data_IF_564725679587
#
_entry.id   IF_564725679587
#
_cell.length_a   1.000
_cell.length_b   1.000
_cell.length_c   1.000
_cell.angle_alpha   90.00
_cell.angle_beta   90.00
_cell.angle_gamma   90.00
#
_symmetry.space_group_name_H-M   'P 1'
#
loop_
_entity.id
_entity.type
_entity.pdbx_description
1 polymer ?
#
# COMPACT_ATOMS: atom_id res chain seq x y z
N UNK A 1 -14.94 20.87 8.85
CA UNK A 1 -14.98 20.44 10.08
C UNK A 1 -13.81 19.89 10.85
N UNK A 2 -13.24 18.78 9.96
CA UNK A 2 -11.89 17.65 10.29
C UNK A 2 -10.99 18.56 10.13
N UNK A 3 -10.42 19.54 9.44
CA UNK A 3 -9.05 20.22 9.69
C UNK A 3 -9.19 20.98 10.98
N UNK A 4 -10.09 21.49 11.50
CA UNK A 4 -10.12 21.93 12.89
C UNK A 4 -10.35 20.93 14.02
N UNK A 5 -10.54 19.66 13.91
CA UNK A 5 -10.43 19.02 14.80
C UNK A 5 -8.90 18.40 15.01
N UNK A 6 -8.06 18.36 13.70
CA UNK A 6 -6.74 17.79 13.86
C UNK A 6 -6.04 19.42 14.01
N UNK A 7 -6.35 20.14 13.90
CA UNK A 7 -5.47 21.39 14.55
C UNK A 7 -5.94 21.46 16.10
N UNK A 8 -6.54 20.93 16.72
CA UNK A 8 -6.56 20.89 18.19
C UNK A 8 -5.46 21.04 18.95
N UNK A 9 -5.28 19.81 19.40
CA UNK A 9 -4.05 18.61 19.59
C UNK A 9 -3.19 20.05 19.71
N UNK A 10 -2.43 20.41 20.71
CA UNK A 10 -0.73 20.79 20.13
C UNK A 10 0.19 20.05 19.77
N UNK A 11 -0.03 18.82 19.93
CA UNK A 11 0.79 17.56 19.20
C UNK A 11 -0.11 16.83 18.85
N UNK A 12 -0.12 16.10 17.61
CA UNK A 12 -0.61 14.99 17.07
C UNK A 12 0.40 13.76 16.57
N UNK A 13 0.24 13.03 17.74
CA UNK A 13 1.53 11.29 17.43
C UNK A 13 1.15 10.49 15.98
N UNK A 14 -0.36 10.88 16.00
CA UNK A 14 -0.81 9.31 15.45
C UNK A 14 -2.13 9.99 14.78
N UNK A 15 -2.62 9.69 13.64
CA UNK A 15 -3.57 9.59 12.36
C UNK A 15 -3.90 8.84 11.80
N UNK A 16 -4.86 8.13 12.00
CA UNK A 16 -5.80 7.19 11.21
C UNK A 16 -7.20 7.93 10.63
N UNK A 17 -6.87 7.52 9.18
CA UNK A 17 -8.07 7.59 8.57
C UNK A 17 -8.85 6.25 7.73
N UNK A 18 -9.94 6.30 8.44
CA UNK A 18 -10.91 5.08 8.34
C UNK A 18 -11.71 5.84 7.60
N UNK A 19 -12.11 5.24 6.16
CA UNK A 19 -13.49 5.01 5.39
C UNK A 19 -14.71 5.93 5.80
N UNK A 20 -15.12 7.08 5.39
CA UNK A 20 -15.96 7.56 6.02
C UNK A 20 -17.67 6.98 4.81
N UNK A 21 -17.57 6.00 5.65
CA UNK A 21 -19.36 5.11 4.79
C UNK A 21 -20.42 6.73 4.95
N UNK A 22 -21.04 6.47 3.90
CA UNK A 22 -22.35 7.54 3.69
C UNK A 22 -22.42 8.97 3.56
N UNK A 23 -21.60 8.95 2.38
CA UNK A 23 -21.58 10.66 1.81
C UNK A 23 -20.55 10.98 0.84
N UNK A 24 -20.97 10.68 -0.45
CA UNK A 24 -20.76 11.14 -1.46
C UNK A 24 -20.79 12.71 -1.73
N UNK A 25 -21.52 13.16 -1.12
CA UNK A 25 -21.45 14.90 -0.73
C UNK A 25 -19.86 15.70 -0.48
N UNK A 26 -19.01 15.02 0.16
CA UNK A 26 -17.70 14.85 0.60
C UNK A 26 -16.11 14.59 0.60
N UNK A 27 -16.04 14.95 -1.06
CA UNK A 27 -14.84 14.77 -1.62
C UNK A 27 -13.30 14.69 -1.21
N UNK A 28 -13.01 14.02 -0.18
CA UNK A 28 -11.53 14.16 0.16
C UNK A 28 -10.59 13.13 -0.40
N UNK A 29 -9.68 13.86 -0.79
CA UNK A 29 -8.16 13.14 -1.82
C UNK A 29 -6.95 13.29 -0.45
N UNK A 30 -6.11 12.90 -1.00
CA UNK A 30 -4.85 12.86 -0.11
C UNK A 30 -4.26 13.91 -0.30
N UNK A 31 -4.23 15.12 -1.07
CA UNK A 31 -3.92 16.42 -0.57
C UNK A 31 -4.56 17.31 0.02
N UNK A 32 -5.73 17.09 0.52
CA UNK A 32 -6.48 17.74 1.77
C UNK A 32 -6.08 16.88 2.83
N UNK A 33 -6.00 15.52 3.14
CA UNK A 33 -5.72 14.92 3.61
C UNK A 33 -4.07 15.45 4.44
N UNK A 34 -2.86 15.51 3.38
CA UNK A 34 -1.83 16.16 3.45
C UNK A 34 -1.87 17.46 4.28
N UNK A 35 -2.42 18.44 3.63
CA UNK A 35 -2.72 19.70 4.42
C UNK A 35 -3.34 19.49 5.71
N UNK A 36 -3.93 19.17 5.85
CA UNK A 36 -4.43 19.13 7.66
C UNK A 36 -3.51 18.58 8.83
N UNK A 37 -2.58 17.46 8.37
CA UNK A 37 -1.59 16.96 8.77
C UNK A 37 -0.24 17.59 8.96
N UNK A 38 -0.50 18.48 8.22
CA UNK A 38 1.49 19.81 8.13
C UNK A 38 1.46 20.38 8.94
N UNK A 39 0.28 20.75 9.97
CA UNK A 39 0.85 21.65 11.23
C UNK A 39 1.08 20.94 12.60
N UNK A 40 1.33 19.13 12.01
CA UNK A 40 1.90 17.92 13.19
C UNK A 40 3.27 17.08 12.53
N UNK A 41 3.69 17.95 11.42
CA UNK A 41 4.49 17.43 10.22
C UNK A 41 5.72 17.17 11.13
N UNK A 42 6.37 17.69 12.42
CA UNK A 42 7.10 17.31 13.14
C UNK A 42 6.84 16.14 14.47
N UNK A 43 5.95 15.97 14.83
CA UNK A 43 5.36 15.21 15.90
C UNK A 43 4.42 13.98 15.62
N UNK A 44 3.79 13.86 14.40
CA UNK A 44 3.13 12.50 13.71
C UNK A 44 4.39 11.60 13.63
N UNK A 45 4.03 10.50 14.02
CA UNK A 45 4.79 8.59 13.98
C UNK A 45 3.72 7.90 13.29
N UNK A 46 2.70 7.78 13.37
CA UNK A 46 1.64 6.81 12.68
C UNK A 46 0.80 7.78 11.96
N UNK A 47 1.10 7.49 10.84
CA UNK A 47 -0.02 7.95 9.35
C UNK A 47 -0.81 6.70 9.00
N UNK A 48 -1.71 6.37 8.97
CA UNK A 48 -2.64 5.23 8.45
C UNK A 48 -3.83 6.19 7.65
N UNK A 49 -4.03 5.43 6.54
CA UNK A 49 -4.85 6.44 5.63
C UNK A 49 -5.37 5.01 4.85
N UNK A 50 -6.57 4.54 5.11
CA UNK A 50 -7.48 3.04 4.46
C UNK A 50 -7.65 4.13 2.89
N UNK A 51 -9.27 3.98 2.92
CA UNK A 51 -10.34 4.41 1.89
C UNK A 51 -10.42 5.78 1.74
N UNK A 52 -10.30 6.12 0.54
CA UNK A 52 -10.75 8.06 0.66
C UNK A 52 -11.86 8.14 -0.26
N UNK A 53 -12.58 9.32 -0.10
CA UNK A 53 -14.39 9.24 -0.84
C UNK A 53 -14.27 9.37 -2.68
N UNK A 54 -12.80 10.13 -3.11
CA UNK A 54 -12.51 10.29 -4.31
C UNK A 54 -11.76 8.87 -4.72
N UNK A 55 -12.46 8.24 -5.96
CA UNK A 55 -12.53 7.63 -6.19
C UNK A 55 -10.95 7.79 -7.43
N UNK A 56 -10.14 7.61 -6.88
CA UNK A 56 -8.93 6.94 -7.51
C UNK A 56 -8.18 8.73 -8.29
N UNK A 57 -6.88 9.00 -8.16
CA UNK A 57 -6.77 10.04 -9.01
C UNK A 57 -6.99 9.62 -10.47
N UNK A 58 -7.66 9.97 -11.55
CA UNK A 58 -8.07 10.24 -12.85
C UNK A 58 -6.77 9.87 -13.98
N UNK A 59 -5.38 10.29 -13.66
CA UNK A 59 -4.70 10.34 -14.20
C UNK A 59 -3.84 11.41 -13.49
N UNK A 60 -2.83 10.17 -12.48
CA UNK A 60 -2.05 11.05 -11.61
C UNK A 60 -1.29 9.72 -10.68
N UNK A 61 0.10 10.29 -10.27
CA UNK A 61 0.93 10.60 -9.29
C UNK A 61 -0.19 10.18 -7.47
N UNK A 62 0.40 8.92 -6.84
CA UNK A 62 -0.09 9.62 -5.77
C UNK A 62 0.76 10.63 -4.95
N UNK A 63 -0.51 11.58 -4.93
CA UNK A 63 -0.16 13.05 -3.89
C UNK A 63 -0.04 13.42 -2.76
N UNK A 64 1.00 12.47 -2.31
CA UNK A 64 1.16 12.64 -0.44
C UNK A 64 2.73 12.53 -0.56
N UNK A 65 3.05 13.17 -0.07
CA UNK A 65 5.30 13.82 0.24
C UNK A 65 4.80 13.27 1.80
N UNK A 66 5.69 12.16 2.05
CA UNK A 66 5.78 11.59 3.87
C UNK A 66 7.05 12.22 3.86
N UNK A 67 8.08 12.58 2.91
CA UNK A 67 9.24 12.86 3.40
C UNK A 67 9.18 14.11 4.08
N UNK A 68 8.14 15.21 4.15
CA UNK A 68 7.94 16.12 5.35
C UNK A 68 7.71 15.57 6.72
N UNK A 69 6.87 14.83 6.57
CA UNK A 69 6.55 14.01 8.23
C UNK A 69 8.22 13.45 9.00
N UNK A 70 8.77 14.40 9.70
CA UNK A 70 10.13 14.37 10.17
C UNK A 70 10.16 13.32 11.39
N UNK A 71 9.16 13.10 11.78
CA UNK A 71 9.04 12.25 13.03
C UNK A 71 8.04 10.82 12.37
N UNK A 72 7.75 10.60 11.23
CA UNK A 72 7.03 9.15 10.79
C UNK A 72 7.70 8.06 11.11
N UNK A 73 7.56 7.43 11.59
CA UNK A 73 8.16 5.94 12.24
C UNK A 73 7.35 5.00 11.38
N UNK A 74 5.72 5.09 11.06
CA UNK A 74 4.96 3.70 10.18
C UNK A 74 3.87 4.79 9.48
N UNK A 75 4.03 4.71 8.30
CA UNK A 75 3.16 4.66 7.26
C UNK A 75 2.44 3.49 6.62
N UNK A 76 0.92 3.76 6.91
CA UNK A 76 0.43 2.46 6.41
C UNK A 76 -0.70 3.21 5.39
N UNK A 77 -0.55 2.94 3.92
CA UNK A 77 -1.24 3.38 3.09
C UNK A 77 -2.05 2.42 2.05
N UNK A 78 -3.52 2.05 2.06
CA UNK A 78 -4.42 1.73 0.68
C UNK A 78 -3.58 1.43 -0.44
N UNK A 79 -3.59 0.39 -0.93
CA UNK A 79 -3.41 0.14 -2.16
C UNK A 79 -4.26 0.68 -2.76
N UNK A 80 -5.39 1.21 -2.74
CA UNK A 80 -6.46 1.98 -3.20
C UNK A 80 -6.18 3.46 -3.62
N UNK A 81 -5.24 4.04 -2.84
CA UNK A 81 -5.02 5.33 -3.00
C UNK A 81 -4.35 5.77 -4.40
N UNK A 82 -3.57 4.64 -5.47
CA UNK A 82 -3.11 4.80 -6.40
C UNK A 82 -3.92 4.69 -7.25
N UNK A 83 -3.62 4.89 -8.71
CA UNK A 83 -4.22 4.31 -9.57
C UNK A 83 -4.38 3.03 -10.02
N UNK A 84 -5.62 2.50 -11.49
CA UNK A 84 -5.40 1.09 -11.66
C UNK A 84 -5.63 1.48 -13.20
N UNK A 85 -4.44 1.14 -13.82
CA UNK A 85 -3.53 0.72 -13.55
C UNK A 85 -2.31 1.10 -12.95
N UNK A 86 -1.27 0.84 -12.31
CA UNK A 86 -0.04 1.86 -11.75
C UNK A 86 0.70 1.85 -13.03
N UNK A 87 1.18 2.88 -12.93
CA UNK A 87 1.71 4.08 -13.57
C UNK A 87 3.55 4.04 -13.29
N UNK A 88 4.16 2.78 -13.73
CA UNK A 88 5.23 2.70 -13.16
C UNK A 88 6.77 3.40 -13.53
N UNK A 89 6.17 4.41 -14.31
CA UNK A 89 7.45 5.71 -15.28
C UNK A 89 7.20 6.43 -13.53
N UNK A 90 6.47 6.52 -12.82
CA UNK A 90 6.23 7.20 -11.41
C UNK A 90 6.66 6.59 -10.17
N UNK A 91 6.74 5.51 -10.32
CA UNK A 91 6.91 4.47 -9.09
C UNK A 91 8.44 5.00 -8.22
N UNK A 92 9.34 5.14 -9.21
CA UNK A 92 10.38 5.89 -8.60
C UNK A 92 10.30 7.52 -7.63
N UNK A 93 9.65 8.11 -7.95
CA UNK A 93 9.47 9.42 -7.47
C UNK A 93 8.45 9.57 -6.67
N UNK A 94 7.34 8.46 -6.78
CA UNK A 94 6.45 8.13 -5.28
C UNK A 94 7.16 7.25 -4.23
N UNK A 95 8.35 6.38 -4.48
CA UNK A 95 8.53 5.61 -3.65
C UNK A 95 9.80 6.75 -3.12
N UNK A 96 10.43 7.84 -3.67
CA UNK A 96 11.18 8.87 -3.25
C UNK A 96 10.26 10.18 -1.92
N UNK A 97 9.23 10.16 -2.39
CA UNK A 97 7.77 10.41 -1.55
C UNK A 97 7.46 10.16 -0.33
N UNK A 98 7.44 8.59 -0.32
CA UNK A 98 7.06 8.18 0.45
C UNK A 98 8.04 7.40 1.57
N UNK A 99 9.14 7.59 1.45
CA UNK A 99 10.33 7.71 2.70
C UNK A 99 11.07 8.68 3.67
N UNK A 100 10.57 8.85 4.24
CA UNK A 100 10.18 9.43 5.25
C UNK A 100 11.81 9.26 5.95
N UNK A 101 12.48 10.40 6.91
CA UNK A 101 13.42 10.21 7.03
C UNK A 101 13.45 9.64 8.30
N UNK A 102 12.68 8.85 8.91
CA UNK A 102 12.52 8.34 10.35
C UNK A 102 12.01 6.80 9.84
N UNK A 103 10.95 7.15 8.87
CA UNK A 103 9.91 5.69 8.88
C UNK A 103 11.14 4.36 9.27
N UNK A 104 10.66 3.81 9.78
CA UNK A 104 10.85 2.24 10.10
C UNK A 104 9.84 1.48 9.11
N UNK A 105 8.68 1.43 9.27
CA UNK A 105 7.73 0.24 8.85
C UNK A 105 6.82 1.38 7.62
N UNK A 106 6.89 0.62 6.33
CA UNK A 106 5.76 1.31 5.39
C UNK A 106 4.79 -0.14 5.37
N UNK A 107 3.69 0.09 5.30
CA UNK A 107 2.59 -0.86 5.10
C UNK A 107 1.68 -0.41 3.77
N UNK A 108 1.52 -1.36 2.91
CA UNK A 108 0.79 -1.52 1.77
C UNK A 108 -0.10 -2.44 1.93
N UNK A 109 -1.60 -1.66 2.00
CA UNK A 109 -2.56 -2.70 2.70
C UNK A 109 -3.66 -2.63 1.64
N UNK A 110 -3.76 -3.74 0.85
CA UNK A 110 -4.74 -4.02 -0.23
C UNK A 110 -6.28 -4.62 0.17
N UNK A 111 -6.51 -4.43 1.88
CA UNK A 111 -7.71 -4.71 2.74
C UNK A 111 -8.45 -3.70 1.89
N UNK A 112 -9.95 -4.50 0.71
CA UNK A 112 -11.20 -3.41 0.15
C UNK A 112 -12.08 -3.44 1.66
N UNK A 113 -12.55 -2.51 2.03
CA UNK A 113 -13.43 -1.59 2.53
C UNK A 113 -14.53 -1.81 2.12
N UNK A 114 -14.95 -1.93 0.71
CA UNK A 114 -16.12 -0.83 0.15
C UNK A 114 -16.85 -2.12 -0.14
N UNK A 115 -18.33 -1.92 0.67
CA UNK A 115 -19.59 -2.40 0.03
C UNK A 115 -19.55 -3.88 -0.20
N UNK A 116 -18.92 -4.56 0.83
CA UNK A 116 -18.57 -6.04 0.56
C UNK A 116 -17.66 -7.04 -0.51
N UNK A 117 -17.07 -5.93 -1.42
CA UNK A 117 -16.16 -5.85 -1.71
C UNK A 117 -14.58 -6.56 -1.10
N UNK A 118 -14.05 -7.43 -1.76
CA UNK A 118 -12.68 -7.56 -0.90
C UNK A 118 -12.09 -7.53 -1.98
N UNK A 119 -10.73 -7.99 -1.40
CA UNK A 119 -9.86 -7.64 -3.03
C UNK A 119 -9.50 -8.89 -3.45
N UNK A 120 -9.25 -8.82 -5.06
CA UNK A 120 -9.17 -9.90 -6.18
C UNK A 120 -7.54 -10.47 -5.75
N UNK A 121 -8.00 -11.47 -6.05
CA UNK A 121 -6.67 -12.38 -6.21
C UNK A 121 -5.52 -11.80 -7.52
N UNK A 122 -5.77 -11.12 -8.20
CA UNK A 122 -5.64 -10.39 -9.33
C UNK A 122 -4.75 -8.73 -9.11
N UNK A 123 -5.26 -8.45 -7.93
CA UNK A 123 -5.10 -7.44 -7.04
C UNK A 123 -3.84 -6.88 -7.38
N UNK A 124 -2.96 -8.17 -6.90
CA UNK A 124 -1.58 -8.10 -6.33
C UNK A 124 -0.86 -9.04 -7.91
N UNK A 125 -0.51 -8.14 -8.82
CA UNK A 125 -0.23 -8.50 -10.38
C UNK A 125 1.02 -7.98 -10.42
N UNK A 126 1.59 -8.12 -11.78
CA UNK A 126 3.05 -8.04 -12.70
C UNK A 126 3.33 -6.01 -12.23
N UNK A 127 2.07 -5.41 -11.89
CA UNK A 127 2.60 -3.72 -11.72
C UNK A 127 2.52 -3.84 -10.98
N UNK A 128 2.20 -4.23 -9.64
CA UNK A 128 2.28 -4.62 -8.52
C UNK A 128 3.31 -4.97 -7.73
N UNK A 129 3.99 -6.07 -8.45
CA UNK A 129 4.90 -6.86 -7.77
C UNK A 129 6.44 -5.72 -8.62
N UNK A 130 5.78 -4.88 -9.74
CA UNK A 130 6.83 -3.99 -10.46
C UNK A 130 7.50 -2.72 -9.17
N UNK A 131 6.16 -2.13 -8.95
CA UNK A 131 6.21 -0.74 -8.40
C UNK A 131 6.74 -1.47 -7.07
N UNK A 132 6.59 -2.29 -6.55
CA UNK A 132 7.06 -2.95 -5.16
C UNK A 132 8.83 -3.33 -5.39
N UNK A 133 9.00 -3.67 -5.74
CA UNK A 133 10.77 -4.10 -6.06
C UNK A 133 11.09 -2.61 -6.54
N UNK A 134 10.73 -1.58 -7.29
CA UNK A 134 10.88 -0.30 -7.25
C UNK A 134 11.29 0.50 -6.09
N UNK A 135 9.99 0.58 -5.42
CA UNK A 135 10.55 1.23 -3.79
C UNK A 135 11.14 0.37 -3.42
N UNK A 136 11.51 -0.95 -3.17
CA UNK A 136 12.11 -1.70 -2.17
C UNK A 136 13.55 -1.44 -2.83
N UNK A 137 14.60 -1.34 -3.99
CA UNK A 137 15.11 -0.66 -4.66
C UNK A 137 15.90 0.88 -4.15
N UNK A 138 14.93 1.78 -4.34
CA UNK A 138 14.89 2.91 -3.64
C UNK A 138 15.39 3.11 -2.36
N UNK A 139 14.42 2.15 -1.22
CA UNK A 139 14.78 1.89 0.23
C UNK A 139 16.40 1.65 -0.23
N UNK A 140 16.56 0.42 -0.57
CA UNK A 140 17.95 0.25 -0.41
C UNK A 140 19.10 0.88 -0.72
N UNK A 141 18.44 1.83 -2.16
CA UNK A 141 19.74 2.99 -1.98
C UNK A 141 19.99 3.82 -1.62
N UNK A 142 19.17 4.20 -1.03
CA UNK A 142 18.82 6.01 -0.14
C UNK A 142 18.92 5.27 1.33
N UNK A 143 19.35 4.31 1.87
CA UNK A 143 19.57 4.06 3.31
C UNK A 143 20.49 5.58 3.89
N UNK A 144 20.68 5.95 3.47
CA UNK A 144 21.79 7.22 4.10
C UNK A 144 20.44 8.22 4.55
N UNK A 145 19.59 8.26 3.95
CA UNK A 145 18.10 9.40 3.83
C UNK A 145 17.26 8.98 5.33
N UNK A 146 16.93 7.47 5.39
CA UNK A 146 15.86 7.27 5.83
C UNK A 146 16.03 5.92 7.07
N UNK A 147 15.24 5.16 7.81
CA UNK A 147 15.43 4.31 8.68
C UNK A 147 14.86 3.18 8.23
N UNK A 148 14.27 2.72 7.10
CA UNK A 148 13.78 1.69 6.72
C UNK A 148 13.30 0.39 7.37
N UNK A 149 12.88 -0.53 7.61
CA UNK A 149 13.17 -1.74 8.69
C UNK A 149 12.29 -2.59 7.68
N UNK A 150 10.89 -2.54 8.10
CA UNK A 150 10.11 -3.40 7.18
C UNK A 150 9.01 -2.34 5.77
N UNK A 151 8.98 -3.36 4.89
CA UNK A 151 7.79 -3.44 4.05
C UNK A 151 7.26 -4.62 4.51
N UNK A 152 6.00 -4.04 4.78
CA UNK A 152 4.64 -4.83 4.85
C UNK A 152 3.77 -4.96 3.68
N UNK A 153 3.00 -6.37 3.17
CA UNK A 153 1.98 -6.37 2.59
C UNK A 153 0.99 -7.27 2.95
N UNK A 154 -0.18 -6.50 3.26
CA UNK A 154 -1.35 -6.63 3.79
C UNK A 154 -2.62 -7.03 2.25
N UNK A 155 -2.39 -8.44 2.14
CA UNK A 155 -3.24 -8.76 0.80
C UNK A 155 -4.10 -10.43 1.30
N UNK A 156 -5.37 -10.28 1.79
CA UNK A 156 -5.93 -11.28 2.29
C UNK A 156 -7.48 -11.47 1.01
N UNK A 157 -7.61 -12.07 -0.44
CA UNK A 157 -8.20 -12.10 -1.14
C UNK A 157 -9.19 -12.77 -0.70
N UNK A 158 -10.85 -12.63 -0.83
CA UNK A 158 -11.85 -13.43 -0.40
C UNK A 158 -12.53 -14.79 -0.83
N UNK A 159 -12.07 -14.35 -2.65
CA UNK A 159 -12.54 -15.69 -3.54
C UNK A 159 -11.66 -15.71 -4.51
N UNK A 160 -11.19 -16.82 -4.61
CA UNK A 160 -10.53 -17.25 -5.97
C UNK A 160 -11.22 -16.99 -7.39
N UNK A 161 -12.25 -16.73 -7.29
CA UNK A 161 -13.32 -15.91 -8.66
C UNK A 161 -12.73 -14.71 -8.84
N UNK A 162 -13.56 -14.79 -10.17
CA UNK A 162 -13.44 -13.41 -11.40
C UNK A 162 -12.18 -12.64 -11.30
N UNK A 163 -11.37 -13.15 -12.32
CA UNK A 163 -10.13 -12.65 -13.20
C UNK A 163 -9.75 -13.54 -14.19
N UNK A 164 -9.02 -13.56 -14.89
CA UNK A 164 -8.22 -14.01 -16.24
C UNK A 164 -7.17 -14.62 -15.43
N UNK A 165 -6.75 -16.03 -14.97
CA UNK A 165 -5.91 -16.51 -14.97
C UNK A 165 -4.41 -15.59 -14.32
N UNK A 166 -4.19 -15.40 -13.18
CA UNK A 166 -2.94 -15.29 -13.17
C UNK A 166 -2.00 -16.35 -13.19
N UNK A 167 -1.20 -16.42 -14.07
CA UNK A 167 -0.46 -17.64 -14.32
C UNK A 167 0.63 -17.68 -13.15
N UNK A 168 0.74 -16.99 -12.17
CA UNK A 168 1.82 -17.23 -10.99
C UNK A 168 0.68 -16.72 -9.82
N UNK A 169 0.86 -17.89 -8.77
CA UNK A 169 0.39 -17.37 -7.56
C UNK A 169 1.06 -16.29 -7.20
N UNK A 170 -0.18 -15.14 -6.44
CA UNK A 170 -0.03 -14.32 -5.94
C UNK A 170 1.63 -13.89 -4.67
N UNK A 171 1.18 -15.24 -3.73
CA UNK A 171 2.68 -15.46 -2.41
C UNK A 171 4.00 -15.86 -3.24
N UNK A 172 4.34 -16.70 -4.13
CA UNK A 172 5.23 -16.79 -5.33
C UNK A 172 5.65 -15.41 -5.65
N UNK A 173 4.99 -14.54 -5.97
CA UNK A 173 5.35 -12.79 -6.66
C UNK A 173 6.01 -12.51 -5.42
N UNK A 174 5.63 -12.65 -4.28
CA UNK A 174 5.89 -11.75 -2.79
C UNK A 174 7.48 -12.81 -2.05
N UNK A 175 7.13 -14.08 -2.20
CA UNK A 175 8.98 -14.79 -1.66
C UNK A 175 10.08 -14.41 -2.95
N UNK A 176 9.01 -14.66 -3.75
CA UNK A 176 10.55 -14.01 -5.30
C UNK A 176 11.33 -12.56 -4.67
N UNK A 177 10.10 -11.02 -4.44
CA UNK A 177 10.34 -10.12 -4.22
C UNK A 177 10.91 -10.27 -2.77
N UNK A 178 10.68 -10.41 -1.62
CA UNK A 178 11.14 -11.11 -0.30
C UNK A 178 12.83 -11.57 -0.63
N UNK A 179 13.07 -12.15 -1.20
CA UNK A 179 14.33 -13.03 -1.51
C UNK A 179 15.23 -12.18 -1.63
N UNK A 180 14.74 -11.57 -3.52
CA UNK A 180 15.69 -10.07 -3.75
C UNK A 180 15.91 -9.18 -3.13
N UNK A 181 14.96 -8.60 -1.75
CA UNK A 181 15.21 -7.85 -1.07
C UNK A 181 15.88 -7.75 0.18
N UNK A 182 15.70 -9.35 0.51
CA UNK A 182 17.06 -9.49 1.94
C UNK A 182 18.49 -10.02 1.01
N UNK A 183 18.03 -10.25 0.03
CA UNK A 183 19.89 -10.96 -0.95
C UNK A 183 20.29 -8.86 -0.82
N UNK A 184 19.98 -7.92 -1.43
CA UNK A 184 20.01 -6.81 -2.04
C UNK A 184 20.40 -5.66 -1.17
N UNK A 185 19.58 -6.18 0.32
CA UNK A 185 19.76 -5.42 1.49
C UNK A 185 20.76 -5.69 3.03
N UNK A 186 20.99 -7.05 2.36
CA UNK A 186 22.16 -7.72 3.13
C UNK A 186 21.32 -7.99 4.81
N UNK A 187 20.33 -8.45 4.79
CA UNK A 187 19.36 -8.50 5.54
C UNK A 187 18.64 -7.34 6.48
N UNK A 188 18.96 -6.06 5.74
CA UNK A 188 18.63 -4.93 6.50
C UNK A 188 17.32 -3.87 6.31
N UNK A 189 16.64 -4.65 5.62
CA UNK A 189 14.83 -4.74 5.19
C UNK A 189 14.63 -6.13 5.19
N UNK A 190 13.42 -5.90 6.34
CA UNK A 190 12.16 -7.41 5.73
C UNK A 190 11.12 -6.64 4.95
N UNK A 191 10.91 -7.73 4.30
CA UNK A 191 9.85 -7.91 3.21
C UNK A 191 8.66 -8.99 4.13
N UNK A 192 7.61 -8.58 4.52
CA UNK A 192 7.14 -9.42 5.48
C UNK A 192 4.97 -8.97 4.81
N UNK A 193 4.55 -10.09 4.61
CA UNK A 193 3.15 -10.60 4.38
C UNK A 193 2.18 -11.21 5.18
N UNK A 194 0.94 -10.72 5.08
CA UNK A 194 0.03 -12.31 5.69
C UNK A 194 0.45 -13.66 5.06
N UNK A 195 0.25 -14.73 5.67
CA UNK A 195 0.17 -16.12 5.28
C UNK A 195 -1.40 -15.85 4.26
N UNK A 196 -1.25 -16.95 3.19
CA UNK A 196 -2.15 -17.41 1.95
C UNK A 196 -3.42 -17.53 2.87
N UNK A 197 -4.24 -17.07 2.25
CA UNK A 197 -6.10 -17.57 2.38
C UNK A 197 -6.07 -19.06 1.83
N UNK A 198 -5.50 -19.13 0.79
CA UNK A 198 -5.67 -20.93 0.54
C UNK A 198 -3.82 -21.20 0.35
N UNK A 199 -3.74 -22.48 0.12
CA UNK A 199 -2.69 -22.91 -0.15
C UNK A 199 -2.64 -22.49 -1.47
N UNK A 200 -1.30 -22.94 -1.97
CA UNK A 200 -0.82 -22.95 -3.20
C UNK A 200 -1.44 -24.49 -4.29
N UNK A 201 -1.50 -25.60 -3.17
CA UNK A 201 -2.12 -26.76 -3.73
C UNK A 201 -3.85 -26.48 -4.64
N UNK A 202 -4.55 -25.37 -3.14
CA UNK A 202 -5.84 -25.50 -3.28
C UNK A 202 -5.82 -24.19 -4.75
N UNK A 203 -5.29 -24.05 -4.81
CA UNK A 203 -5.28 -22.50 -5.72
C UNK A 203 -5.13 -23.44 -7.20
N UNK A 204 -4.43 -24.37 -6.99
CA UNK A 204 -3.75 -25.33 -8.76
C UNK A 204 -4.95 -25.97 -8.93
N UNK A 205 -5.55 -26.38 -7.68
CA UNK A 205 -6.95 -27.69 -7.79
C UNK A 205 -8.18 -26.51 -8.52
N UNK A 206 -8.45 -24.99 -7.93
CA UNK A 206 -9.35 -24.43 -8.35
C UNK A 206 -9.13 -23.94 -9.74
N UNK A 207 -7.99 -24.15 -10.19
CA UNK A 207 -7.81 -23.68 -11.40
C UNK A 207 -8.08 -24.70 -12.75
N UNK A 208 -7.32 -25.91 -12.12
CA UNK A 208 -7.95 -27.29 -12.96
C UNK A 208 -9.43 -27.45 -13.07
N UNK A 209 -10.48 -27.36 -11.96
CA UNK A 209 -11.75 -27.72 -11.82
C UNK A 209 -12.13 -26.26 -12.52
N UNK A 210 -12.00 -25.05 -12.96
CA UNK A 210 -12.59 -24.52 -14.19
C UNK A 210 -11.86 -24.17 -14.92
N UNK A 211 -10.73 -24.82 -15.24
CA UNK A 211 -10.43 -25.10 -17.01
C UNK A 211 -11.42 -26.80 -17.75
N UNK A 212 -11.36 -27.60 -16.47
CA UNK A 212 -12.12 -28.38 -16.61
C UNK A 212 -14.10 -28.46 -17.25
N UNK A 213 -14.46 -27.26 -16.62
CA UNK A 213 -15.89 -26.72 -16.62
C UNK A 213 -16.01 -26.28 -17.98
N UNK A 214 -15.29 -25.65 -18.83
CA UNK A 214 -15.23 -24.96 -20.00
C UNK A 214 -15.16 -25.57 -21.34
N UNK A 215 -14.98 -26.67 -21.35
CA UNK A 215 -15.55 -28.10 -22.17
C UNK A 215 -16.96 -28.70 -22.39
#
# INVERSE_FOLDING_TARGET
MVARIISWPKELTEFRFYKCWNNDNYRIDLSMVQRWLQAHKTSLRYIMINELSLQRPPEGQLDFNAVQFTSLKHLHLSRWLWSKPLDLSLAKAEAESLLAPKLRVFVWDFTAERDGFREFWTDFGAQEEEWLKVFAQVAISRRDRHCLQEIRIQFTPEDMGWGRESEIYPWDRLDRIREEVVQQSGGLVALTYNKPVFSREEWKDFLEERSGRIH
#
